data_IF_803406532754
#
_entry.id   IF_803406532754
#
_cell.length_a   1.000
_cell.length_b   1.000
_cell.length_c   1.000
_cell.angle_alpha   90.00
_cell.angle_beta   90.00
_cell.angle_gamma   90.00
#
_symmetry.space_group_name_H-M   'P 1'
#
loop_
_entity.id
_entity.type
_entity.pdbx_description
1 polymer ?
#
# COMPACT_ATOMS: atom_id res chain seq x y z
N UNK A 1 16.69 -0.46 -20.31
CA UNK A 1 15.81 0.49 -21.24
C UNK A 1 14.44 0.21 -20.87
N UNK A 2 13.51 1.02 -20.16
CA UNK A 2 12.08 1.16 -19.66
C UNK A 2 10.89 0.58 -20.00
N UNK A 3 10.12 -0.19 -19.88
CA UNK A 3 9.10 -0.04 -20.90
C UNK A 3 7.79 1.08 -21.20
N UNK A 4 7.45 1.28 -22.31
CA UNK A 4 6.95 2.07 -22.59
C UNK A 4 5.21 2.17 -21.83
N UNK A 5 5.30 0.79 -20.81
CA UNK A 5 3.70 0.76 -20.33
C UNK A 5 4.10 0.11 -18.63
N UNK A 6 3.75 -1.08 -18.53
CA UNK A 6 4.19 -1.60 -17.13
C UNK A 6 5.29 -2.47 -17.20
N UNK A 7 6.21 -2.63 -16.01
CA UNK A 7 6.98 -3.64 -15.90
C UNK A 7 6.56 -5.09 -15.72
N UNK A 8 6.35 -5.04 -15.20
CA UNK A 8 5.20 -6.62 -15.33
C UNK A 8 3.93 -6.75 -15.21
N UNK A 9 3.52 -7.28 -16.09
CA UNK A 9 1.64 -7.34 -15.44
C UNK A 9 1.17 -8.76 -15.63
N UNK A 10 0.35 -9.26 -14.64
CA UNK A 10 -0.20 -10.38 -14.09
C UNK A 10 -1.66 -10.24 -14.45
N UNK A 11 -2.37 -11.02 -15.77
CA UNK A 11 -3.46 -9.95 -15.88
C UNK A 11 -4.58 -11.47 -16.24
N UNK A 12 -5.38 -11.98 -15.57
CA UNK A 12 -6.43 -13.21 -15.42
C UNK A 12 -5.81 -14.13 -15.12
N UNK A 13 -4.60 -13.98 -14.30
CA UNK A 13 -3.81 -15.35 -13.59
C UNK A 13 -3.62 -15.54 -12.39
N UNK A 14 -3.55 -16.83 -12.29
CA UNK A 14 -3.61 -17.64 -10.79
C UNK A 14 -1.86 -17.67 -10.26
N UNK A 15 -2.27 -17.66 -8.97
CA UNK A 15 -0.57 -18.06 -8.57
C UNK A 15 0.68 -17.86 -8.80
N UNK A 16 0.40 -16.71 -9.40
CA UNK A 16 1.97 -16.21 -9.77
C UNK A 16 3.12 -15.62 -9.02
N UNK A 17 4.34 -15.94 -8.71
CA UNK A 17 5.40 -15.50 -8.09
C UNK A 17 6.05 -14.38 -8.84
N UNK A 18 6.24 -13.75 -8.41
CA UNK A 18 6.62 -12.06 -9.02
C UNK A 18 8.12 -12.07 -7.97
N UNK A 19 8.97 -12.13 -7.81
CA UNK A 19 10.28 -12.17 -6.81
C UNK A 19 11.46 -11.64 -7.55
N UNK A 20 11.90 -11.37 -6.65
CA UNK A 20 13.11 -10.53 -7.06
C UNK A 20 13.57 -9.18 -7.59
N UNK A 21 12.81 -9.06 -8.61
CA UNK A 21 13.06 -7.57 -9.68
C UNK A 21 13.16 -6.16 -9.38
N UNK A 22 13.74 -5.75 -10.75
CA UNK A 22 13.74 -4.43 -10.51
C UNK A 22 12.86 -3.86 -11.62
N UNK A 23 11.66 -3.28 -11.64
CA UNK A 23 10.69 -2.40 -11.76
C UNK A 23 11.10 -1.35 -11.68
N UNK A 24 11.44 -0.48 -12.53
CA UNK A 24 11.70 0.89 -12.80
C UNK A 24 11.93 1.27 -14.02
N UNK A 25 11.55 2.62 -13.76
CA UNK A 25 11.72 3.35 -15.54
C UNK A 25 10.74 3.16 -16.29
N UNK A 26 9.44 2.37 -15.70
CA UNK A 26 8.67 2.29 -16.81
C UNK A 26 7.63 2.64 -17.50
N UNK A 27 6.87 3.16 -18.28
CA UNK A 27 6.34 4.44 -18.51
C UNK A 27 4.52 4.31 -17.74
N UNK A 28 4.81 3.33 -17.28
CA UNK A 28 2.93 3.23 -16.54
C UNK A 28 2.88 2.77 -14.90
N UNK A 29 3.25 1.59 -14.63
CA UNK A 29 2.80 0.69 -13.44
C UNK A 29 4.09 -0.22 -13.38
N UNK A 30 4.96 0.22 -12.41
CA UNK A 30 5.80 -0.87 -11.61
C UNK A 30 5.35 -2.41 -12.27
N UNK A 31 4.54 -2.76 -11.19
CA UNK A 31 3.44 -4.24 -10.93
C UNK A 31 2.65 -3.88 -11.29
N UNK A 32 1.80 -4.10 -12.33
CA UNK A 32 0.26 -4.28 -12.20
C UNK A 32 -0.34 -5.96 -12.14
N UNK A 33 -1.58 -5.80 -11.41
CA UNK A 33 -2.19 -7.09 -11.20
C UNK A 33 -3.78 -7.47 -11.19
N UNK A 34 -4.18 -7.95 -11.84
CA UNK A 34 -5.34 -7.68 -12.40
C UNK A 34 -6.34 -9.20 -12.51
N UNK A 35 -7.59 -9.15 -12.26
CA UNK A 35 -8.09 -10.60 -12.66
C UNK A 35 -7.57 -11.81 -11.99
N UNK A 36 -7.23 -11.34 -10.65
CA UNK A 36 -6.48 -12.64 -10.41
C UNK A 36 -7.78 -13.85 -10.03
N UNK A 37 -7.27 -15.15 -10.41
CA UNK A 37 -7.96 -16.62 -11.07
C UNK A 37 -8.00 -17.33 -9.85
N UNK A 38 -8.93 -18.06 -9.22
CA UNK A 38 -8.66 -19.33 -8.48
C UNK A 38 -8.68 -19.36 -6.69
N UNK A 39 -8.43 -19.76 -5.75
CA UNK A 39 -8.01 -19.60 -4.26
C UNK A 39 -7.01 -19.52 -4.05
N UNK A 40 -5.47 -19.35 -4.64
CA UNK A 40 -3.93 -19.54 -4.24
C UNK A 40 -4.17 -17.61 -4.78
N UNK A 41 -3.46 -17.06 -3.68
CA UNK A 41 -2.87 -15.43 -3.89
C UNK A 41 -1.64 -15.56 -5.14
N UNK A 42 -1.45 -14.18 -5.62
CA UNK A 42 -0.17 -13.97 -6.08
C UNK A 42 0.79 -13.64 -5.09
N UNK A 43 2.44 -13.87 -5.40
CA UNK A 43 3.27 -14.02 -4.24
C UNK A 43 4.42 -12.94 -5.32
N UNK A 44 4.29 -11.55 -4.31
CA UNK A 44 4.85 -10.69 -4.84
C UNK A 44 6.05 -9.91 -3.62
N UNK A 45 7.17 -10.64 -4.23
CA UNK A 45 8.06 -10.39 -2.68
C UNK A 45 9.35 -9.73 -2.99
N UNK A 46 10.16 -9.07 -2.34
CA UNK A 46 11.35 -8.82 -2.19
C UNK A 46 12.04 -8.37 -3.67
N UNK A 47 10.79 -7.30 -4.70
CA UNK A 47 10.94 -6.47 -5.46
C UNK A 47 11.40 -5.08 -4.95
N UNK A 48 12.34 -4.35 -6.24
CA UNK A 48 12.45 -3.39 -6.14
C UNK A 48 11.62 -2.38 -6.97
N UNK A 49 11.11 -1.53 -6.81
CA UNK A 49 10.02 -0.75 -7.60
C UNK A 49 10.11 0.60 -7.50
N UNK A 50 10.20 1.22 -8.71
CA UNK A 50 10.74 2.64 -8.77
C UNK A 50 12.06 3.05 -8.22
N UNK A 51 12.72 2.27 -7.93
CA UNK A 51 14.36 2.86 -7.65
C UNK A 51 15.50 2.32 -8.75
N UNK A 52 16.58 2.61 -8.69
CA UNK A 52 17.97 1.58 -9.01
C UNK A 52 18.08 0.32 -8.63
N UNK A 53 18.46 -0.29 -9.26
CA UNK A 53 19.00 -1.44 -9.16
C UNK A 53 19.63 -1.87 -7.76
N UNK A 54 20.02 -0.58 -6.82
CA UNK A 54 20.75 -0.75 -5.50
C UNK A 54 19.78 0.14 -4.43
N UNK A 55 18.20 0.01 -4.87
CA UNK A 55 17.23 0.38 -3.79
C UNK A 55 17.77 2.14 -3.27
N UNK A 56 19.06 2.49 -3.89
CA UNK A 56 19.10 4.45 -3.54
C UNK A 56 19.09 5.61 -4.17
N UNK A 57 18.26 5.48 -5.23
CA UNK A 57 18.06 6.49 -5.85
C UNK A 57 16.73 5.98 -6.79
N UNK A 58 15.89 7.10 -7.09
CA UNK A 58 15.24 6.96 -7.98
C UNK A 58 15.35 7.13 -9.26
N UNK A 59 14.12 5.87 -9.89
CA UNK A 59 14.34 5.48 -11.57
C UNK A 59 12.84 5.19 -11.56
N UNK A 60 11.73 6.39 -11.00
CA UNK A 60 10.47 5.98 -10.67
C UNK A 60 9.60 5.63 -12.28
N UNK A 61 8.68 4.42 -12.09
CA UNK A 61 7.73 4.76 -12.90
C UNK A 61 6.66 5.57 -12.84
N UNK A 62 6.20 6.11 -13.79
CA UNK A 62 5.08 7.33 -14.00
C UNK A 62 3.82 7.85 -13.50
N UNK A 63 3.53 5.87 -12.93
CA UNK A 63 2.07 5.86 -12.18
C UNK A 63 2.61 5.21 -11.42
N UNK A 64 1.92 4.01 -10.39
CA UNK A 64 2.11 3.48 -9.20
C UNK A 64 3.16 2.62 -8.97
N UNK A 65 3.34 2.42 -7.78
CA UNK A 65 4.56 0.98 -8.26
C UNK A 65 3.71 -0.29 -8.05
N UNK A 66 3.15 -0.72 -7.26
CA UNK A 66 1.92 -2.05 -7.37
C UNK A 66 1.35 -1.53 -7.42
N UNK A 67 0.21 -2.11 -8.45
CA UNK A 67 -1.12 -2.10 -8.49
C UNK A 67 -2.17 -3.56 -8.33
N UNK A 68 -2.47 -3.35 -7.83
CA UNK A 68 -3.91 -4.79 -7.73
C UNK A 68 -5.25 -4.11 -8.31
N UNK A 69 -6.16 -5.07 -8.58
CA UNK A 69 -7.32 -4.23 -9.67
C UNK A 69 -8.02 -5.46 -9.50
N UNK A 70 -9.46 -5.16 -8.64
CA UNK A 70 -10.30 -6.27 -8.77
C UNK A 70 -11.37 -6.58 -9.86
N UNK A 71 -11.96 -7.86 -10.27
CA UNK A 71 -12.58 -8.32 -11.36
C UNK A 71 -13.52 -7.38 -11.82
N UNK A 72 -13.60 -6.60 -12.83
CA UNK A 72 -14.82 -5.71 -13.16
C UNK A 72 -16.10 -6.55 -13.45
N UNK A 73 -16.25 -7.74 -13.35
CA UNK A 73 -17.35 -8.58 -12.84
C UNK A 73 -18.51 -8.30 -11.72
N UNK A 74 -17.52 -7.64 -10.79
CA UNK A 74 -18.38 -7.82 -9.30
C UNK A 74 -18.16 -8.95 -8.46
N UNK A 75 -17.75 -9.53 -8.92
CA UNK A 75 -16.44 -11.15 -8.43
C UNK A 75 -16.14 -10.35 -7.39
N UNK A 76 -16.40 -10.94 -5.74
CA UNK A 76 -15.02 -11.32 -4.86
C UNK A 76 -14.46 -12.33 -4.57
N UNK A 77 -13.08 -12.21 -5.02
CA UNK A 77 -12.31 -13.27 -4.80
C UNK A 77 -11.57 -13.33 -3.15
N UNK A 78 -11.26 -14.63 -3.43
CA UNK A 78 -11.78 -15.59 -2.20
C UNK A 78 -9.78 -15.08 -1.23
N UNK A 79 -9.23 -14.60 -2.57
CA UNK A 79 -7.50 -14.62 -2.15
C UNK A 79 -6.99 -13.51 -3.12
N UNK A 80 -6.28 -12.54 -3.15
CA UNK A 80 -6.19 -11.53 -4.04
C UNK A 80 -3.90 -12.06 -3.93
N UNK A 81 -3.63 -11.10 -3.08
CA UNK A 81 -1.99 -11.34 -3.12
C UNK A 81 -1.23 -11.29 -1.57
N UNK A 82 -0.26 -11.59 -1.74
CA UNK A 82 0.53 -11.47 -0.75
C UNK A 82 1.67 -10.91 -1.20
N UNK A 83 1.66 -9.64 -0.41
CA UNK A 83 3.03 -8.46 -1.28
C UNK A 83 3.83 -7.94 0.01
N UNK A 84 4.93 -8.95 0.09
CA UNK A 84 5.90 -8.92 1.09
C UNK A 84 7.37 -8.19 0.88
N UNK A 85 7.72 -8.00 1.77
CA UNK A 85 9.54 -7.51 1.77
C UNK A 85 9.82 -6.62 0.61
N UNK A 86 8.98 -5.86 -0.10
CA UNK A 86 9.45 -5.12 -1.21
C UNK A 86 9.74 -4.12 -1.02
N UNK A 87 10.56 -2.90 -1.78
CA UNK A 87 11.34 -1.41 -0.90
C UNK A 87 10.24 -0.91 -3.03
N UNK A 88 9.36 -0.34 -2.16
CA UNK A 88 8.80 0.85 -3.08
C UNK A 88 8.58 1.97 -3.22
N UNK A 89 9.74 2.53 -3.86
CA UNK A 89 9.61 4.15 -3.67
C UNK A 89 10.22 4.96 -4.77
N UNK A 90 10.28 6.01 -5.19
CA UNK A 90 10.33 7.04 -6.12
C UNK A 90 9.34 6.95 -7.42
N UNK A 91 7.97 6.39 -7.40
CA UNK A 91 6.86 5.64 -8.24
C UNK A 91 6.28 7.49 -8.49
N UNK A 92 5.85 7.90 -9.42
CA UNK A 92 4.80 8.99 -10.06
C UNK A 92 3.52 9.17 -9.29
N UNK A 93 3.11 8.16 -8.58
CA UNK A 93 1.84 8.32 -7.80
C UNK A 93 2.33 7.53 -6.56
N UNK A 94 0.48 6.55 -6.40
CA UNK A 94 1.08 5.76 -5.28
C UNK A 94 2.20 4.86 -4.70
N UNK A 95 2.89 4.57 -3.77
CA UNK A 95 3.91 3.21 -3.46
C UNK A 95 2.51 1.87 -4.01
N UNK A 96 1.70 1.40 -3.18
CA UNK A 96 0.89 -0.02 -3.27
C UNK A 96 -0.49 0.88 -3.27
N UNK A 97 -1.13 0.45 -4.15
CA UNK A 97 -2.88 0.67 -4.39
C UNK A 97 -3.67 -0.38 -4.62
N UNK A 98 -4.40 -0.52 -4.15
CA UNK A 98 -5.44 -1.83 -4.22
C UNK A 98 -7.02 -1.21 -4.88
N UNK A 99 -7.49 -1.68 -6.01
CA UNK A 99 -8.57 -0.95 -6.53
C UNK A 99 -9.74 -1.86 -6.20
N UNK A 100 -11.07 -1.80 -5.40
CA UNK A 100 -11.77 -3.14 -5.59
C UNK A 100 -11.42 -4.33 -5.54
N UNK A 101 -9.87 -4.88 -4.96
CA UNK A 101 -9.19 -5.76 -4.54
C UNK A 101 -9.96 -6.29 -3.19
N UNK A 102 -9.53 -7.50 -2.31
CA UNK A 102 -9.83 -8.02 -1.22
C UNK A 102 -8.58 -8.68 -0.69
N UNK A 103 -8.74 -9.44 0.66
CA UNK A 103 -8.02 -10.25 0.95
C UNK A 103 -6.68 -10.50 0.82
N UNK A 104 -6.06 -9.23 0.67
CA UNK A 104 -3.97 -9.15 0.28
C UNK A 104 -3.51 -9.07 1.64
N UNK A 105 -2.64 -9.60 1.43
CA UNK A 105 -1.34 -9.49 2.83
C UNK A 105 -0.36 -8.63 2.13
N UNK A 106 -0.73 -7.49 2.77
CA UNK A 106 0.62 -6.00 2.66
C UNK A 106 1.47 -5.98 3.55
N UNK A 107 2.47 -6.99 3.37
CA UNK A 107 3.21 -6.76 4.86
C UNK A 107 4.90 -7.16 4.62
N UNK A 108 5.25 -6.21 5.79
CA UNK A 108 6.91 -5.97 5.81
C UNK A 108 7.27 -5.53 4.99
N UNK A 109 6.44 -4.09 3.96
CA UNK A 109 6.89 -3.75 2.93
C UNK A 109 7.49 -2.49 3.51
N UNK A 110 8.69 -1.93 2.80
CA UNK A 110 9.17 -0.50 2.83
C UNK A 110 8.95 0.39 1.61
N UNK A 111 8.24 1.47 1.91
CA UNK A 111 7.70 2.06 1.07
C UNK A 111 7.41 3.92 0.79
N UNK A 112 8.29 4.31 0.85
CA UNK A 112 8.87 6.00 0.26
C UNK A 112 10.35 6.06 0.98
N UNK A 113 11.07 5.18 1.10
CA UNK A 113 12.32 5.19 1.30
C UNK A 113 13.09 4.53 0.88
N UNK A 114 14.38 5.13 0.71
CA UNK A 114 15.74 3.74 -0.08
C UNK A 114 15.74 2.64 0.70
N UNK A 115 16.26 1.42 0.09
CA UNK A 115 16.27 -0.08 0.47
C UNK A 115 17.32 0.12 1.90
N UNK A 116 16.73 -0.27 3.21
CA UNK A 116 17.72 -0.18 3.88
C UNK A 116 18.29 0.52 4.48
N UNK A 117 17.55 1.90 4.58
CA UNK A 117 17.85 3.30 4.72
C UNK A 117 17.46 3.53 6.10
N UNK A 118 17.94 4.29 6.99
CA UNK A 118 17.27 4.97 8.27
C UNK A 118 16.13 5.91 7.98
N UNK A 119 16.98 6.55 7.57
CA UNK A 119 15.96 8.23 7.22
C UNK A 119 16.02 8.65 5.29
N UNK A 120 16.44 7.71 4.49
CA UNK A 120 16.58 8.29 3.33
C UNK A 120 15.56 7.86 2.52
N UNK A 121 15.09 9.43 2.01
CA UNK A 121 13.63 9.35 1.16
C UNK A 121 13.98 9.41 0.18
N UNK A 122 12.83 8.22 -0.89
CA UNK A 122 12.85 8.20 -1.87
C UNK A 122 11.36 8.15 -2.32
N UNK A 123 10.69 9.38 -2.53
CA UNK A 123 9.58 9.48 -2.34
C UNK A 123 8.04 9.24 -3.43
N UNK A 124 7.47 8.20 -3.17
CA UNK A 124 6.30 7.98 -4.07
C UNK A 124 5.64 9.34 -3.90
N UNK A 125 5.08 9.88 -5.29
CA UNK A 125 4.63 11.66 -5.83
C UNK A 125 3.15 11.12 -4.76
N UNK A 126 2.52 10.72 -4.57
CA UNK A 126 1.14 9.71 -3.68
C UNK A 126 0.93 9.13 -2.68
N UNK A 127 0.15 8.48 -1.97
CA UNK A 127 0.10 8.04 -0.48
C UNK A 127 0.97 6.64 -0.85
N UNK A 128 1.70 6.33 0.31
CA UNK A 128 2.18 5.22 0.63
C UNK A 128 1.40 4.38 -0.06
N UNK A 129 0.59 3.53 1.24
CA UNK A 129 0.07 2.76 0.17
C UNK A 129 -1.83 2.92 0.77
N UNK A 130 -2.22 2.43 -0.73
CA UNK A 130 -3.72 3.37 -0.75
C UNK A 130 -4.60 1.95 -1.32
N UNK A 131 -5.70 2.02 -0.35
CA UNK A 131 -6.72 0.78 0.00
C UNK A 131 -7.64 1.90 -0.70
N UNK A 132 -8.92 1.14 -1.76
CA UNK A 132 -9.89 1.55 -2.71
C UNK A 132 -10.70 0.49 -2.65
N UNK A 133 -11.88 0.70 -1.98
CA UNK A 133 -12.78 -0.08 -1.94
C UNK A 133 -12.16 -1.68 -1.91
N UNK A 134 -11.46 -2.12 -0.88
CA UNK A 134 -10.58 -3.12 -0.55
C UNK A 134 -11.66 -3.96 0.44
N UNK A 135 -12.02 -5.36 0.38
CA UNK A 135 -12.17 -5.83 1.69
C UNK A 135 -11.31 -6.82 2.12
N UNK A 136 -11.64 -7.24 3.48
CA UNK A 136 -10.63 -8.18 4.29
C UNK A 136 -9.30 -8.16 4.08
N UNK A 137 -8.81 -6.87 3.76
CA UNK A 137 -7.43 -7.06 3.70
C UNK A 137 -6.15 -6.76 5.22
N UNK A 138 -5.24 -6.88 5.37
CA UNK A 138 -4.15 -6.96 6.10
C UNK A 138 -3.00 -6.13 5.76
N UNK A 139 -2.57 -4.80 6.20
CA UNK A 139 -1.37 -4.21 6.18
C UNK A 139 -0.96 -4.23 7.97
N UNK A 140 -0.04 -4.87 7.32
CA UNK A 140 0.77 -4.77 8.79
C UNK A 140 2.37 -4.69 8.56
N UNK A 141 3.08 -4.14 9.95
CA UNK A 141 4.47 -4.97 9.72
C UNK A 141 5.31 -3.52 8.41
N UNK A 142 4.59 -3.19 7.79
CA UNK A 142 5.15 -1.77 6.78
C UNK A 142 5.74 -0.77 7.83
N UNK A 143 6.62 -0.11 6.76
CA UNK A 143 7.67 1.08 6.97
C UNK A 143 7.04 1.63 5.86
N UNK A 144 6.17 2.72 6.19
CA UNK A 144 5.51 3.80 5.23
C UNK A 144 5.68 5.34 5.50
N UNK A 145 6.68 5.91 4.71
CA UNK A 145 7.28 7.29 5.38
C UNK A 145 8.08 7.84 4.29
N UNK A 146 8.11 9.55 4.54
CA UNK A 146 9.11 9.81 3.34
C UNK A 146 7.88 10.47 2.02
N UNK A 147 6.75 9.86 2.09
CA UNK A 147 5.57 9.99 0.40
C UNK A 147 5.24 11.82 0.38
N UNK A 148 4.89 11.83 -0.67
CA UNK A 148 4.82 13.43 -1.03
C UNK A 148 3.24 13.14 -0.44
N UNK A 149 2.30 11.96 -0.55
CA UNK A 149 0.98 12.11 0.28
C UNK A 149 0.95 11.65 1.19
N UNK A 150 0.20 11.00 1.90
CA UNK A 150 0.12 10.21 2.95
C UNK A 150 0.29 9.07 3.23
N UNK A 151 1.13 7.95 4.19
CA UNK A 151 0.83 6.96 4.61
C UNK A 151 0.01 6.20 4.54
N UNK A 152 -0.42 5.94 5.14
CA UNK A 152 -1.77 4.17 4.73
C UNK A 152 -3.32 4.95 4.61
N UNK A 153 -3.84 5.12 3.40
CA UNK A 153 -5.17 5.73 3.24
C UNK A 153 -6.13 4.62 2.88
N UNK A 154 -6.91 4.23 3.57
CA UNK A 154 -8.03 3.42 3.41
C UNK A 154 -9.53 3.74 2.96
N UNK A 155 -9.90 3.82 1.69
CA UNK A 155 -11.22 4.62 1.09
C UNK A 155 -12.26 3.96 0.52
N UNK A 156 -13.52 4.11 1.11
CA UNK A 156 -14.85 3.25 0.79
C UNK A 156 -14.76 2.24 0.93
N UNK A 157 -16.19 1.27 1.36
CA UNK A 157 -16.30 0.07 0.94
C UNK A 157 -15.98 -1.09 1.92
N UNK A 158 -15.70 -0.84 3.33
CA UNK A 158 -15.29 -1.90 4.23
C UNK A 158 -16.50 -2.58 4.98
N UNK A 159 -17.21 -2.02 4.82
CA UNK A 159 -18.56 -2.44 6.16
C UNK A 159 -18.86 -4.00 6.01
N UNK A 160 -18.36 -4.73 7.07
CA UNK A 160 -18.98 -6.08 7.57
C UNK A 160 -17.50 -7.26 7.18
N UNK A 161 -16.32 -5.99 6.76
CA UNK A 161 -15.38 -6.70 5.85
C UNK A 161 -14.51 -5.93 6.43
N UNK A 162 -13.85 -5.83 8.10
CA UNK A 162 -12.60 -4.26 7.77
C UNK A 162 -11.60 -5.45 7.62
N UNK A 163 -10.51 -4.52 7.63
CA UNK A 163 -9.66 -4.23 7.55
C UNK A 163 -9.06 -4.28 8.53
N UNK A 164 -7.04 -4.62 8.72
CA UNK A 164 -6.58 -4.91 9.41
C UNK A 164 -5.77 -4.14 9.10
N UNK A 165 -4.93 -3.07 10.26
CA UNK A 165 -3.86 -2.11 9.99
C UNK A 165 -3.27 -2.66 11.18
N UNK A 166 -2.08 -3.15 11.01
CA UNK A 166 -1.35 -3.64 12.41
C UNK A 166 0.13 -3.23 12.23
N UNK A 167 0.62 -2.86 13.42
CA UNK A 167 1.67 -3.07 14.02
C UNK A 167 2.70 -2.38 12.66
N UNK A 168 2.00 -1.33 12.10
CA UNK A 168 2.71 -0.57 10.96
C UNK A 168 3.64 0.20 11.58
N UNK A 169 4.74 0.84 11.02
CA UNK A 169 5.72 2.03 11.21
C UNK A 169 5.00 2.96 10.22
N UNK A 170 4.76 4.18 10.52
CA UNK A 170 4.26 5.30 9.55
C UNK A 170 4.96 6.90 9.70
N UNK A 171 5.55 7.41 8.69
CA UNK A 171 6.07 8.68 8.91
C UNK A 171 7.44 8.43 9.82
N UNK A 172 8.24 6.98 10.57
CA UNK A 172 9.44 7.42 11.10
C UNK A 172 10.37 6.27 10.21
N UNK A 173 11.29 5.94 10.47
CA UNK A 173 12.51 4.80 9.96
C UNK A 173 12.18 3.88 10.12
N UNK A 174 12.62 2.78 9.72
CA UNK A 174 12.38 1.17 10.01
C UNK A 174 12.71 0.72 11.75
N UNK A 175 13.16 1.37 12.36
CA UNK A 175 13.54 1.44 13.79
C UNK A 175 11.89 1.81 14.50
N UNK A 176 11.79 2.90 13.85
CA UNK A 176 10.72 3.90 14.73
C UNK A 176 11.28 5.11 15.57
N UNK A 177 12.45 5.43 15.13
CA UNK A 177 13.10 6.51 16.47
C UNK A 177 13.19 7.70 15.43
N UNK A 178 13.72 7.55 14.21
CA UNK A 178 13.07 8.76 13.92
C UNK A 178 12.41 9.14 13.00
N UNK A 179 11.74 10.44 12.68
CA UNK A 179 11.05 11.22 12.18
C UNK A 179 11.18 11.08 10.37
N UNK A 180 10.27 10.55 9.75
CA UNK A 180 10.54 10.85 8.17
C UNK A 180 8.93 11.06 7.34
N UNK A 181 8.55 12.44 7.74
CA UNK A 181 7.48 12.46 7.35
C UNK A 181 6.76 11.78 6.21
N UNK A 182 5.44 11.48 6.04
CA UNK A 182 4.43 11.46 4.89
C UNK A 182 4.36 13.34 4.92
N UNK A 183 3.92 13.51 3.75
CA UNK A 183 3.30 15.21 3.78
C UNK A 183 1.97 15.75 4.23
N UNK A 184 0.75 14.66 3.56
CA UNK A 184 -0.64 14.61 3.88
C UNK A 184 -0.70 14.55 5.63
N UNK A 185 -0.19 12.97 5.91
CA UNK A 185 -0.66 12.71 7.32
C UNK A 185 -0.13 11.31 7.59
N UNK A 186 -0.46 10.42 8.52
CA UNK A 186 -0.16 9.23 8.66
C UNK A 186 -1.57 8.34 7.85
N UNK A 187 -2.28 7.49 8.79
CA UNK A 187 -3.39 6.94 8.57
C UNK A 187 -4.27 7.04 8.80
N UNK A 188 -5.37 6.80 7.74
CA UNK A 188 -6.76 7.26 7.18
C UNK A 188 -7.10 6.33 6.91
N UNK A 189 -8.82 6.25 7.67
CA UNK A 189 -10.04 5.65 7.02
C UNK A 189 -10.86 6.49 6.88
N UNK A 190 -11.56 6.34 6.03
CA UNK A 190 -12.72 7.19 5.47
C UNK A 190 -13.37 6.63 4.49
N UNK A 191 -15.17 6.76 4.19
CA UNK A 191 -15.72 6.05 3.38
C UNK A 191 -16.08 6.71 2.45
N UNK A 192 -16.60 5.87 1.43
CA UNK A 192 -17.62 6.59 0.32
C UNK A 192 -18.82 7.65 0.31
N UNK A 193 -19.12 9.09 -0.14
CA UNK A 193 -19.84 9.93 0.27
C UNK A 193 -20.96 8.98 0.21
N UNK A 194 -21.50 7.82 -0.56
CA UNK A 194 -22.46 7.70 -1.56
C UNK A 194 -22.52 6.55 -0.50
N UNK A 195 -21.95 6.08 0.40
CA UNK A 195 -22.07 4.65 0.48
C UNK A 195 -22.52 4.83 1.99
N UNK A 196 -23.66 4.67 2.95
CA UNK A 196 -24.26 4.34 4.38
C UNK A 196 -23.40 3.06 4.73
N UNK A 197 -22.60 2.84 5.79
CA UNK A 197 -21.91 1.62 6.27
C UNK A 197 -22.52 1.36 7.35
N UNK A 198 -23.01 0.28 7.17
CA UNK A 198 -23.40 -0.53 8.80
C UNK A 198 -22.40 -1.71 8.64
N UNK A 199 -21.60 -1.69 9.60
CA UNK A 199 -20.18 -2.65 10.26
C UNK A 199 -18.94 -2.36 10.58
N UNK A 200 -18.10 -3.01 10.89
CA UNK A 200 -16.87 -2.66 11.39
C UNK A 200 -15.81 -2.01 10.30
N UNK A 201 -15.42 -1.25 10.40
CA UNK A 201 -14.65 -0.55 8.83
C UNK A 201 -13.28 -0.76 8.45
N UNK A 202 -12.70 -0.79 10.03
CA UNK A 202 -11.43 -1.15 10.40
C UNK A 202 -10.81 -1.78 11.61
N UNK A 203 -10.24 -1.89 11.62
CA UNK A 203 -8.93 -2.83 13.03
C UNK A 203 -7.81 -1.79 12.92
N UNK A 204 -7.85 -0.95 13.29
CA UNK A 204 -6.39 0.07 13.55
C UNK A 204 -5.44 0.11 14.56
N UNK A 205 -4.56 -1.13 14.98
CA UNK A 205 -3.75 -1.52 16.07
C UNK A 205 -2.31 -1.45 16.10
N UNK A 206 -1.75 -1.27 17.29
CA UNK A 206 -0.69 -1.59 17.47
C UNK A 206 0.52 -0.56 16.79
N UNK A 207 -0.32 0.43 15.50
CA UNK A 207 0.78 1.00 15.20
C UNK A 207 1.50 1.82 15.54
N UNK A 208 2.43 2.73 15.14
CA UNK A 208 3.63 3.46 15.33
C UNK A 208 3.54 4.72 14.48
N UNK A 209 2.61 5.78 14.64
CA UNK A 209 2.55 7.02 13.73
C UNK A 209 2.25 7.99 14.26
N UNK A 210 4.11 8.47 13.95
CA UNK A 210 4.61 9.68 14.17
C UNK A 210 5.34 10.78 13.27
N UNK A 211 5.74 11.78 13.45
CA UNK A 211 6.44 12.51 12.65
C UNK A 211 5.99 13.04 11.13
N UNK A 212 4.21 12.61 11.07
CA UNK A 212 3.99 12.84 9.60
C UNK A 212 3.56 14.48 9.72
N UNK A 213 3.51 15.09 8.46
CA UNK A 213 2.92 16.80 8.76
C UNK A 213 1.50 17.01 8.84
N UNK A 214 0.54 16.03 8.45
CA UNK A 214 -0.40 16.16 9.28
C UNK A 214 -0.85 15.24 9.97
N UNK A 215 -2.04 14.70 10.39
CA UNK A 215 -2.78 14.10 11.07
C UNK A 215 -2.30 12.94 11.31
N UNK A 216 -2.01 12.54 12.61
CA UNK A 216 -1.16 10.79 12.80
C UNK A 216 -2.41 10.09 12.50
N UNK A 217 -3.15 9.49 12.96
CA UNK A 217 -4.58 8.54 12.64
C UNK A 217 -5.92 9.47 12.34
N UNK A 218 -6.42 9.46 11.59
CA UNK A 218 -7.82 9.63 10.84
C UNK A 218 -9.07 8.60 10.97
N UNK A 219 -9.85 8.81 11.22
CA UNK A 219 -11.40 8.02 11.02
C UNK A 219 -12.62 9.01 10.63
N UNK A 220 -12.93 9.10 9.58
CA UNK A 220 -13.85 10.22 9.06
C UNK A 220 -14.90 9.74 8.15
N UNK A 221 -15.78 10.69 7.59
CA UNK A 221 -16.90 10.32 6.49
C UNK A 221 -17.32 9.38 6.67
N UNK A 222 -18.47 8.94 7.90
CA UNK A 222 -19.26 8.17 7.53
C UNK A 222 -18.65 6.64 8.15
N UNK A 223 -17.39 6.34 8.53
CA UNK A 223 -16.80 4.99 8.90
C UNK A 223 -17.74 5.12 9.94
N UNK A 224 -18.22 4.01 10.09
CA UNK A 224 -18.57 3.21 11.38
C UNK A 224 -17.89 1.91 11.87
N UNK A 225 -17.92 1.28 13.33
CA UNK A 225 -17.74 0.84 13.73
C UNK A 225 -16.23 -0.03 13.51
N UNK A 226 -14.71 1.37 13.57
CA UNK A 226 -13.46 0.94 13.44
C UNK A 226 -13.09 0.73 14.95
N UNK A 227 -12.38 -0.09 15.14
CA UNK A 227 -11.27 -0.05 16.26
C UNK A 227 -10.11 0.87 16.08
N UNK A 228 -9.68 1.63 16.88
CA UNK A 228 -8.56 2.07 17.30
C UNK A 228 -7.93 2.12 18.74
N UNK A 229 -6.71 0.90 18.85
CA UNK A 229 -6.34 0.14 20.06
C UNK A 229 -4.82 0.40 20.36
N UNK A 230 -4.38 0.71 20.92
CA UNK A 230 -2.70 0.42 21.12
C UNK A 230 -1.94 0.67 20.15
N UNK A 231 -2.00 1.96 19.27
CA UNK A 231 -1.40 2.43 18.79
C UNK A 231 -0.78 3.99 19.45
N UNK A 232 0.83 4.05 19.04
CA UNK A 232 1.92 4.96 19.30
C UNK A 232 1.63 6.24 18.44
N UNK A 233 0.90 7.22 18.78
CA UNK A 233 0.94 8.66 17.61
C UNK A 233 1.71 9.98 18.33
#
# INVERSE_FOLDING_TARGET
MPNHMQGIAALDAAKTTIQGNVLSGNGETGLWAYGITGSDPHVIADNLVGTNAAGTAALGNTSDGIRLSGPTDGSTPTAYAKITGNTISGNGRDGIRTADSGHNDISGNTVGLAKGATTTRIANKGVGILLSRDKRSSVRHNVVSGNDGGGIFAVGGHAGEPLELLSNKVGTDGTGVWAVPNKIGGIKLTAEPSAPTAGAYGDVRSNLVSGNDGDGIVVAHGVAASTVTDNTS
#
